data_IF_906799225735
#
_entry.id   IF_906799225735
#
_cell.length_a   1.000
_cell.length_b   1.000
_cell.length_c   1.000
_cell.angle_alpha   90.00
_cell.angle_beta   90.00
_cell.angle_gamma   90.00
#
_symmetry.space_group_name_H-M   'P 1'
#
loop_
_entity.id
_entity.type
_entity.pdbx_description
1 polymer ?
2 non-polymer ?
3 non-polymer ?
4 water ?
#
# COMPACT_ATOMS: atom_id res chain seq x y z
N UNK A 1 0.87 -3.63 12.74
CA UNK A 1 -0.42 -3.35 12.05
C UNK A 1 -0.15 -2.42 10.92
N UNK A 2 -0.74 -2.73 9.75
CA UNK A 2 -0.61 -1.85 8.59
C UNK A 2 -2.00 -1.69 7.95
N UNK A 3 -2.43 -0.48 7.80
CA UNK A 3 -3.67 -0.24 7.06
C UNK A 3 -3.28 0.33 5.71
N UNK A 4 -3.72 -0.28 4.64
CA UNK A 4 -3.30 0.16 3.31
C UNK A 4 -4.46 0.70 2.52
N UNK A 5 -4.24 1.88 1.89
CA UNK A 5 -5.18 2.45 0.95
C UNK A 5 -4.46 2.50 -0.41
N UNK A 6 -5.16 2.13 -1.48
CA UNK A 6 -4.61 2.07 -2.82
C UNK A 6 -5.55 2.91 -3.71
N UNK A 7 -5.04 4.03 -4.20
CA UNK A 7 -5.83 4.92 -5.04
C UNK A 7 -5.38 4.68 -6.50
N UNK A 8 -6.34 4.54 -7.42
CA UNK A 8 -6.08 4.33 -8.81
C UNK A 8 -7.31 4.68 -9.62
N UNK A 9 -7.11 4.82 -10.93
CA UNK A 9 -8.22 4.88 -11.85
C UNK A 9 -9.03 3.64 -11.78
N UNK A 10 -10.34 3.80 -11.90
CA UNK A 10 -11.28 2.67 -11.88
C UNK A 10 -10.81 1.45 -12.72
N UNK A 11 -10.50 1.66 -13.99
CA UNK A 11 -10.08 0.53 -14.80
C UNK A 11 -8.81 -0.18 -14.30
N UNK A 12 -7.90 0.57 -13.69
CA UNK A 12 -6.70 -0.02 -13.12
C UNK A 12 -7.08 -0.92 -11.96
N UNK A 13 -7.99 -0.43 -11.13
CA UNK A 13 -8.46 -1.31 -10.04
C UNK A 13 -9.14 -2.59 -10.56
N UNK A 14 -9.96 -2.46 -11.58
CA UNK A 14 -10.71 -3.61 -12.14
C UNK A 14 -9.72 -4.68 -12.59
N UNK A 15 -8.71 -4.28 -13.33
CA UNK A 15 -7.78 -5.23 -13.89
C UNK A 15 -6.75 -5.72 -12.91
N UNK A 16 -6.31 -4.87 -11.97
CA UNK A 16 -5.16 -5.21 -11.15
C UNK A 16 -5.38 -5.40 -9.68
N UNK A 17 -6.60 -5.25 -9.19
CA UNK A 17 -6.80 -5.24 -7.78
C UNK A 17 -6.21 -6.51 -7.15
N UNK A 18 -6.49 -7.66 -7.75
CA UNK A 18 -6.08 -8.92 -7.12
C UNK A 18 -4.58 -9.04 -7.11
N UNK A 19 -3.96 -8.75 -8.25
CA UNK A 19 -2.52 -8.78 -8.35
C UNK A 19 -1.83 -7.79 -7.41
N UNK A 20 -2.38 -6.58 -7.32
CA UNK A 20 -1.82 -5.58 -6.38
C UNK A 20 -2.01 -6.07 -4.95
N UNK A 21 -3.16 -6.62 -4.61
CA UNK A 21 -3.44 -7.04 -3.28
C UNK A 21 -2.38 -8.05 -2.80
N UNK A 22 -2.08 -9.00 -3.64
CA UNK A 22 -1.10 -10.03 -3.29
C UNK A 22 0.33 -9.47 -3.25
N UNK A 23 0.69 -8.63 -4.21
CA UNK A 23 2.00 -8.02 -4.25
C UNK A 23 2.32 -7.18 -3.03
N UNK A 24 1.36 -6.39 -2.60
CA UNK A 24 1.52 -5.53 -1.42
C UNK A 24 1.63 -6.39 -0.19
N UNK A 25 0.73 -7.36 -0.06
CA UNK A 25 0.73 -8.18 1.12
C UNK A 25 1.98 -9.05 1.25
N UNK A 26 2.46 -9.50 0.10
CA UNK A 26 3.71 -10.23 0.12
C UNK A 26 4.91 -9.38 0.61
N UNK A 27 4.95 -8.12 0.20
CA UNK A 27 5.95 -7.22 0.68
C UNK A 27 5.92 -7.10 2.24
N UNK A 28 4.72 -6.96 2.80
CA UNK A 28 4.57 -6.85 4.24
C UNK A 28 4.97 -8.13 5.00
N UNK A 29 4.59 -9.27 4.43
CA UNK A 29 5.01 -10.60 4.98
C UNK A 29 6.54 -10.70 4.99
N UNK A 30 7.14 -10.37 3.86
CA UNK A 30 8.60 -10.52 3.66
C UNK A 30 9.43 -9.59 4.54
N UNK A 31 9.01 -8.34 4.57
CA UNK A 31 9.79 -7.30 5.23
C UNK A 31 9.54 -7.21 6.71
N UNK A 32 8.27 -7.28 7.10
CA UNK A 32 7.83 -7.02 8.45
C UNK A 32 7.35 -8.27 9.18
N UNK A 33 7.49 -9.43 8.52
CA UNK A 33 7.04 -10.70 9.07
C UNK A 33 5.57 -10.77 9.45
N UNK A 34 4.72 -10.15 8.66
CA UNK A 34 3.29 -10.19 8.94
C UNK A 34 2.74 -11.58 8.74
N UNK A 35 1.75 -12.00 9.55
CA UNK A 35 1.02 -13.22 9.16
C UNK A 35 0.33 -13.07 7.83
N UNK A 36 0.14 -14.17 7.12
CA UNK A 36 -0.50 -14.12 5.82
C UNK A 36 -1.91 -13.52 5.92
N UNK A 37 -2.66 -13.86 6.95
CA UNK A 37 -4.03 -13.30 7.05
C UNK A 37 -4.12 -11.80 7.43
N UNK A 38 -3.08 -11.18 7.96
CA UNK A 38 -3.19 -9.84 8.50
C UNK A 38 -3.19 -8.77 7.36
N UNK A 39 -4.11 -8.98 6.37
CA UNK A 39 -4.19 -8.09 5.18
C UNK A 39 -5.40 -7.17 5.22
N UNK A 40 -5.10 -5.88 5.22
CA UNK A 40 -6.15 -4.85 5.40
C UNK A 40 -5.93 -3.80 4.32
N UNK A 41 -6.77 -3.84 3.30
CA UNK A 41 -6.62 -2.99 2.10
C UNK A 41 -7.94 -2.36 1.69
N UNK A 42 -7.90 -1.06 1.37
CA UNK A 42 -9.02 -0.37 0.82
C UNK A 42 -8.56 0.18 -0.56
N UNK A 43 -9.24 -0.24 -1.60
CA UNK A 43 -8.98 0.24 -2.99
C UNK A 43 -9.98 1.39 -3.23
N UNK A 44 -9.43 2.56 -3.49
CA UNK A 44 -10.15 3.79 -3.70
C UNK A 44 -10.20 4.04 -5.23
N UNK A 45 -11.33 3.71 -5.81
CA UNK A 45 -11.54 3.65 -7.23
C UNK A 45 -11.99 4.98 -7.76
N UNK A 46 -11.14 5.65 -8.51
CA UNK A 46 -11.41 7.02 -8.93
C UNK A 46 -11.78 7.09 -10.42
N UNK A 47 -12.77 7.89 -10.76
CA UNK A 47 -13.04 8.27 -12.16
C UNK A 47 -11.88 9.11 -12.62
N UNK A 48 -11.42 8.92 -13.88
CA UNK A 48 -10.23 9.62 -14.25
C UNK A 48 -10.29 11.13 -14.14
N UNK A 49 -11.47 11.69 -14.34
CA UNK A 49 -11.59 13.14 -14.25
C UNK A 49 -11.29 13.69 -12.87
N UNK A 50 -11.34 12.81 -11.86
CA UNK A 50 -11.08 13.19 -10.47
C UNK A 50 -9.68 12.82 -10.02
N UNK A 51 -8.86 12.31 -10.96
CA UNK A 51 -7.51 11.80 -10.58
C UNK A 51 -6.52 12.51 -11.53
N UNK A 52 -5.95 13.63 -11.07
CA UNK A 52 -5.17 14.56 -11.92
C UNK A 52 -3.67 14.48 -11.56
N UNK A 53 -2.83 14.12 -12.53
CA UNK A 53 -1.43 13.90 -12.27
C UNK A 53 -0.70 14.07 -13.58
N UNK A 54 0.63 14.20 -13.52
CA UNK A 54 1.39 14.49 -14.75
C UNK A 54 1.29 13.41 -15.81
N UNK A 55 1.44 13.80 -17.09
CA UNK A 55 1.31 12.91 -18.20
C UNK A 55 2.44 11.92 -18.36
N UNK A 56 3.53 12.11 -17.63
CA UNK A 56 4.61 11.10 -17.53
C UNK A 56 4.38 9.93 -16.60
N UNK A 57 3.20 9.85 -15.98
CA UNK A 57 2.76 8.62 -15.38
C UNK A 57 1.57 8.14 -16.29
N UNK A 58 1.41 6.83 -16.40
CA UNK A 58 0.44 6.26 -17.34
C UNK A 58 -0.98 6.19 -16.71
N UNK A 59 -1.90 5.61 -17.46
CA UNK A 59 -3.24 5.27 -16.93
C UNK A 59 -3.14 4.39 -15.65
N UNK A 60 -2.00 3.72 -15.41
CA UNK A 60 -1.88 2.80 -14.27
C UNK A 60 -1.16 3.42 -13.09
N UNK A 61 -1.14 4.76 -13.04
CA UNK A 61 -0.59 5.46 -11.87
C UNK A 61 -1.37 5.02 -10.62
N UNK A 62 -0.62 4.58 -9.60
CA UNK A 62 -1.20 4.05 -8.36
C UNK A 62 -0.51 4.75 -7.19
N UNK A 63 -1.31 5.21 -6.19
CA UNK A 63 -0.80 5.76 -4.96
C UNK A 63 -1.17 4.82 -3.83
N UNK A 64 -0.14 4.36 -3.08
CA UNK A 64 -0.30 3.44 -1.96
C UNK A 64 0.03 4.24 -0.69
N UNK A 65 -0.94 4.37 0.23
CA UNK A 65 -0.74 4.95 1.54
C UNK A 65 -0.79 3.85 2.60
N UNK A 66 0.31 3.67 3.33
CA UNK A 66 0.42 2.58 4.34
C UNK A 66 0.47 3.30 5.70
N UNK A 67 -0.60 3.15 6.50
CA UNK A 67 -0.61 3.69 7.84
C UNK A 67 -0.18 2.59 8.86
N UNK A 68 0.90 2.86 9.57
CA UNK A 68 1.57 1.84 10.39
C UNK A 68 1.88 2.45 11.75
N UNK A 69 2.28 1.58 12.66
CA UNK A 69 2.78 2.08 13.94
C UNK A 69 4.16 2.73 13.77
N UNK A 70 4.37 3.77 14.55
CA UNK A 70 5.64 4.43 14.66
C UNK A 70 6.73 3.49 15.15
N UNK A 71 7.96 3.85 14.82
CA UNK A 71 9.14 3.18 15.41
C UNK A 71 10.12 2.58 14.47
N UNK A 72 9.72 2.23 13.25
CA UNK A 72 10.68 1.57 12.33
C UNK A 72 11.73 2.58 11.90
N UNK A 73 12.97 2.09 11.74
CA UNK A 73 14.02 2.98 11.32
C UNK A 73 13.84 3.47 9.86
N UNK A 74 14.45 4.63 9.52
CA UNK A 74 14.41 5.06 8.15
C UNK A 74 14.92 4.00 7.17
N UNK A 75 16.02 3.32 7.50
CA UNK A 75 16.50 2.32 6.58
C UNK A 75 15.52 1.14 6.37
N UNK A 76 14.83 0.71 7.45
CA UNK A 76 13.87 -0.38 7.36
C UNK A 76 12.67 0.09 6.45
N UNK A 77 12.25 1.35 6.63
CA UNK A 77 11.14 1.87 5.85
C UNK A 77 11.51 1.97 4.37
N UNK A 78 12.76 2.35 4.09
CA UNK A 78 13.22 2.45 2.69
C UNK A 78 13.24 1.07 2.01
N UNK A 79 13.63 0.04 2.76
CA UNK A 79 13.71 -1.27 2.25
C UNK A 79 12.30 -1.79 1.94
N UNK A 80 11.35 -1.50 2.87
CA UNK A 80 9.98 -1.89 2.68
C UNK A 80 9.46 -1.30 1.33
N UNK A 81 9.76 -0.02 1.12
CA UNK A 81 9.32 0.65 -0.07
C UNK A 81 9.92 0.03 -1.31
N UNK A 82 11.23 -0.30 -1.26
CA UNK A 82 11.85 -0.99 -2.38
C UNK A 82 11.19 -2.35 -2.69
N UNK A 83 10.87 -3.11 -1.66
CA UNK A 83 10.20 -4.39 -1.84
C UNK A 83 8.82 -4.25 -2.43
N UNK A 84 8.07 -3.18 -2.07
CA UNK A 84 6.81 -2.96 -2.70
C UNK A 84 6.96 -2.65 -4.21
N UNK A 85 7.91 -1.76 -4.56
CA UNK A 85 8.21 -1.52 -5.92
C UNK A 85 8.50 -2.82 -6.68
N UNK A 86 9.37 -3.63 -6.11
CA UNK A 86 9.77 -4.87 -6.75
C UNK A 86 8.69 -5.84 -6.99
N UNK A 87 7.95 -6.08 -5.94
CA UNK A 87 6.85 -7.02 -6.04
C UNK A 87 5.79 -6.56 -7.02
N UNK A 88 5.42 -5.28 -6.98
CA UNK A 88 4.46 -4.74 -7.94
C UNK A 88 4.92 -4.82 -9.40
N UNK A 89 6.18 -4.48 -9.65
CA UNK A 89 6.76 -4.61 -11.02
C UNK A 89 6.75 -6.07 -11.49
N UNK A 90 7.26 -6.93 -10.65
CA UNK A 90 7.35 -8.37 -10.98
C UNK A 90 5.99 -9.01 -11.16
N UNK A 91 5.06 -8.78 -10.23
CA UNK A 91 3.79 -9.48 -10.26
C UNK A 91 2.68 -8.80 -11.09
N UNK A 92 2.64 -7.49 -11.08
CA UNK A 92 1.70 -6.70 -11.85
C UNK A 92 2.20 -6.21 -13.20
N UNK A 93 3.51 -6.17 -13.44
CA UNK A 93 4.12 -5.55 -14.62
C UNK A 93 3.69 -4.14 -14.79
N UNK A 94 3.53 -3.43 -13.68
CA UNK A 94 3.41 -1.99 -13.69
C UNK A 94 4.79 -1.46 -13.37
N UNK A 95 5.22 -0.50 -14.19
CA UNK A 95 6.54 0.09 -14.08
C UNK A 95 6.66 0.88 -12.80
N UNK A 96 7.82 0.85 -12.12
CA UNK A 96 7.97 1.78 -10.94
C UNK A 96 7.68 3.27 -11.17
N UNK A 97 7.91 3.77 -12.39
CA UNK A 97 7.46 5.09 -12.76
C UNK A 97 6.02 5.38 -12.36
N UNK A 98 5.20 4.35 -12.39
CA UNK A 98 3.72 4.56 -12.16
C UNK A 98 3.33 4.26 -10.71
N UNK A 99 4.27 3.94 -9.84
CA UNK A 99 3.90 3.54 -8.48
C UNK A 99 4.40 4.61 -7.53
N UNK A 100 3.52 5.04 -6.62
CA UNK A 100 3.92 5.96 -5.58
C UNK A 100 3.44 5.50 -4.22
N UNK A 101 4.30 5.67 -3.22
CA UNK A 101 4.07 5.11 -1.90
C UNK A 101 4.32 6.20 -0.87
N UNK A 102 3.44 6.32 0.14
CA UNK A 102 3.74 7.08 1.31
C UNK A 102 3.33 6.30 2.55
N UNK A 103 4.27 6.21 3.48
CA UNK A 103 4.04 5.62 4.83
C UNK A 103 3.68 6.72 5.81
N UNK A 104 2.59 6.49 6.54
CA UNK A 104 2.20 7.35 7.67
C UNK A 104 2.38 6.59 8.94
N UNK A 105 2.81 7.28 10.01
CA UNK A 105 3.15 6.60 11.28
C UNK A 105 2.44 7.30 12.42
N UNK A 106 1.97 6.47 13.37
CA UNK A 106 1.27 7.01 14.57
C UNK A 106 1.66 6.08 15.73
N UNK A 107 1.66 6.61 16.94
CA UNK A 107 1.93 5.72 18.05
C UNK A 107 0.79 4.74 18.32
N UNK A 108 1.12 3.64 18.96
CA UNK A 108 0.11 2.57 19.24
C UNK A 108 -1.10 3.05 20.03
N UNK A 109 -0.87 4.02 20.91
CA UNK A 109 -1.94 4.56 21.78
C UNK A 109 -2.99 5.32 20.96
N UNK A 110 -2.69 5.65 19.71
CA UNK A 110 -3.63 6.21 18.79
C UNK A 110 -4.57 5.25 18.09
N UNK A 111 -4.45 3.96 18.38
CA UNK A 111 -5.23 2.93 17.70
C UNK A 111 -6.11 2.15 18.65
N UNK A 112 -7.32 1.86 18.13
CA UNK A 112 -8.20 0.85 18.67
C UNK A 112 -8.35 -0.29 17.72
N UNK A 113 -8.09 -1.53 18.18
CA UNK A 113 -8.23 -2.71 17.36
C UNK A 113 -8.99 -3.78 18.14
N UNK A 114 -10.08 -4.30 17.56
CA UNK A 114 -10.88 -5.39 18.17
C UNK A 114 -11.29 -5.03 19.60
N UNK A 115 -11.63 -3.76 19.83
CA UNK A 115 -12.07 -3.28 21.13
C UNK A 115 -10.99 -2.98 22.14
N UNK A 116 -9.74 -3.08 21.73
CA UNK A 116 -8.62 -2.88 22.60
C UNK A 116 -7.83 -1.66 22.17
N UNK A 117 -7.23 -1.01 23.16
CA UNK A 117 -6.17 -0.03 22.90
C UNK A 117 -4.93 -0.75 22.41
N UNK A 118 -4.36 -0.38 21.25
CA UNK A 118 -3.32 -1.16 20.68
C UNK A 118 -2.04 -1.29 21.53
N UNK A 119 -1.74 -0.31 22.37
CA UNK A 119 -0.59 -0.37 23.21
C UNK A 119 -0.72 -1.51 24.23
N UNK A 120 -1.91 -1.96 24.50
CA UNK A 120 -2.13 -2.93 25.58
C UNK A 120 -1.98 -4.39 25.14
N UNK A 121 -1.92 -4.65 23.82
CA UNK A 121 -1.98 -6.04 23.27
C UNK A 121 -0.70 -6.86 23.55
X LIG B 1 -6.71 2.58 -16.61
X LIG B 1 -5.98 1.64 -16.77
X LIG B 1 -7.33 3.19 -17.60
X LIG B 1 -7.04 3.08 -15.46
X LIG C 1 -1.73 -5.95 2.98
#
# INVERSE_FOLDING_TARGET
MSQVKIYANERTIIQYRELLSHAIHQALIEELKYPVEKRFQRFISLKPENFIYPSDRSQHYIIIELSMFAGRSPATKKQLIQTLFRNIEEQCKIAPQDIEITIFETPKENWGIRGKNADELLLNYQVNI
NO3 N O1 O2 O3
CL CL
#
